data_IF_692358389394
#
_entry.id   IF_692358389394
#
_cell.length_a   1.000
_cell.length_b   1.000
_cell.length_c   1.000
_cell.angle_alpha   90.00
_cell.angle_beta   90.00
_cell.angle_gamma   90.00
#
_symmetry.space_group_name_H-M   'P 1'
#
loop_
_entity.id
_entity.type
_entity.pdbx_description
1 polymer ?
#
# COMPACT_ATOMS: atom_id res chain seq x y z
N UNK A 1 -31.68 3.96 36.40
CA UNK A 1 -30.27 3.66 35.77
C UNK A 1 -29.64 3.75 34.00
N UNK A 2 -29.70 5.17 34.21
CA UNK A 2 -29.24 6.25 32.95
C UNK A 2 -28.36 5.51 32.25
N UNK A 3 -28.93 4.89 31.46
CA UNK A 3 -27.89 4.35 29.67
C UNK A 3 -27.53 5.49 28.84
N UNK A 4 -26.58 6.02 29.65
CA UNK A 4 -25.41 6.98 28.87
C UNK A 4 -24.35 6.62 27.93
N UNK A 5 -25.10 5.58 26.88
CA UNK A 5 -24.14 5.49 25.67
C UNK A 5 -23.93 6.84 25.03
N UNK A 6 -22.88 7.47 25.12
CA UNK A 6 -22.36 8.38 25.04
C UNK A 6 -22.09 8.36 22.89
N UNK A 7 -22.39 9.00 22.49
CA UNK A 7 -22.49 8.59 21.09
C UNK A 7 -20.98 8.50 20.87
N UNK A 8 -20.01 8.72 21.28
CA UNK A 8 -18.71 8.85 21.07
C UNK A 8 -17.98 6.57 20.70
N UNK A 9 -18.74 6.06 21.91
CA UNK A 9 -18.55 4.79 22.01
C UNK A 9 -19.74 3.77 21.17
N UNK A 10 -20.55 4.45 21.10
CA UNK A 10 -21.29 3.76 19.90
C UNK A 10 -20.45 3.81 18.47
N UNK A 11 -19.65 5.09 18.50
CA UNK A 11 -19.37 4.96 17.08
C UNK A 11 -17.92 4.57 16.95
N UNK A 12 -17.59 4.40 18.12
CA UNK A 12 -16.12 3.94 18.22
C UNK A 12 -16.30 1.79 18.30
N UNK A 13 -17.32 1.64 19.00
CA UNK A 13 -17.48 -0.08 18.69
C UNK A 13 -18.20 -0.25 17.32
N UNK A 14 -18.66 0.85 16.27
CA UNK A 14 -18.81 0.95 15.14
C UNK A 14 -18.09 0.39 14.20
N UNK A 15 -16.74 1.67 14.24
CA UNK A 15 -15.73 1.76 14.13
C UNK A 15 -14.76 0.54 14.32
N UNK A 16 -14.55 -0.39 15.43
CA UNK A 16 -14.05 -1.67 15.32
C UNK A 16 -15.15 -2.75 15.12
N UNK A 17 -16.25 -2.76 15.07
CA UNK A 17 -17.11 -3.98 14.02
C UNK A 17 -16.59 -3.64 12.38
N UNK A 18 -16.44 -2.14 12.17
CA UNK A 18 -16.36 -2.33 10.39
C UNK A 18 -14.68 -2.83 10.62
N UNK A 19 -13.70 -2.85 11.18
CA UNK A 19 -12.43 -3.31 11.07
C UNK A 19 -12.36 -4.38 11.21
N UNK A 20 -13.19 -5.36 12.29
CA UNK A 20 -13.27 -6.76 12.10
C UNK A 20 -14.30 -7.06 10.72
N UNK A 21 -15.09 -6.84 10.42
CA UNK A 21 -16.17 -7.39 9.08
C UNK A 21 -15.06 -6.67 7.55
N UNK A 22 -14.20 -5.99 7.52
CA UNK A 22 -13.50 -5.75 6.98
C UNK A 22 -12.36 -6.23 6.79
N UNK A 23 -11.63 -6.92 8.21
CA UNK A 23 -10.22 -8.12 8.84
C UNK A 23 -10.68 -9.81 7.72
N UNK A 24 -12.35 -10.00 7.88
CA UNK A 24 -13.23 -11.15 7.38
C UNK A 24 -13.53 -11.07 5.88
N UNK A 25 -13.72 -9.90 5.50
CA UNK A 25 -13.84 -10.19 3.50
C UNK A 25 -12.06 -10.20 3.08
N UNK A 26 -11.53 -9.62 3.87
CA UNK A 26 -9.92 -9.83 3.71
C UNK A 26 -9.17 -10.95 3.37
N UNK A 27 -10.12 -12.20 4.13
CA UNK A 27 -10.01 -13.65 4.39
C UNK A 27 -9.64 -14.29 2.83
N UNK A 28 -10.06 -13.77 1.43
CA UNK A 28 -9.53 -14.17 0.82
C UNK A 28 -8.28 -14.57 0.15
N UNK A 29 -7.37 -14.31 0.38
CA UNK A 29 -6.07 -13.58 0.42
C UNK A 29 -5.78 -12.66 -0.52
N UNK A 30 -5.26 -11.59 -0.08
CA UNK A 30 -4.34 -10.47 -0.71
C UNK A 30 -3.45 -11.10 -2.59
N UNK A 31 -3.99 -10.58 -3.16
CA UNK A 31 -2.80 -11.19 -4.20
C UNK A 31 -2.41 -9.54 -5.21
N UNK A 32 -3.97 -8.81 -5.12
CA UNK A 32 -3.17 -7.26 -5.92
C UNK A 32 -3.47 -6.58 -4.86
N UNK A 33 -2.30 -5.70 -5.10
CA UNK A 33 -2.71 -4.80 -4.27
C UNK A 33 -2.42 -3.13 -4.87
N UNK A 34 -3.08 -2.42 -4.85
CA UNK A 34 -2.87 -0.99 -5.55
C UNK A 34 -2.52 0.06 -4.27
N UNK A 35 -1.27 0.58 -4.33
CA UNK A 35 -0.94 2.06 -3.38
C UNK A 35 -1.36 3.06 -4.07
N UNK A 36 -1.67 3.78 -3.33
CA UNK A 36 -2.59 5.24 -4.29
C UNK A 36 -1.72 6.18 -3.98
N UNK A 37 -1.52 7.08 -4.12
CA UNK A 37 -0.83 8.62 -3.63
C UNK A 37 -1.29 10.01 -4.61
N UNK A 38 -1.25 11.07 -4.13
CA UNK A 38 -1.65 12.43 -4.39
C UNK A 38 -1.16 11.75 -6.75
N UNK A 39 0.17 12.56 -6.12
CA UNK A 39 0.79 11.83 -7.07
C UNK A 39 1.47 10.83 -7.20
N UNK A 40 1.56 9.65 -8.23
CA UNK A 40 2.43 8.48 -8.33
C UNK A 40 3.55 8.46 -7.86
N UNK A 41 4.37 9.44 -8.04
CA UNK A 41 5.95 9.25 -8.07
C UNK A 41 6.34 8.49 -6.78
N UNK A 42 5.55 8.82 -4.93
CA UNK A 42 5.92 7.70 -4.21
C UNK A 42 5.10 6.83 -4.31
N UNK A 43 4.39 6.20 -4.90
CA UNK A 43 3.60 5.15 -5.10
C UNK A 43 4.59 3.92 -6.43
N UNK A 44 5.06 4.89 -7.07
CA UNK A 44 5.54 3.97 -7.72
C UNK A 44 7.02 3.33 -7.22
N UNK A 45 7.82 4.03 -6.87
CA UNK A 45 8.53 3.80 -5.98
C UNK A 45 8.95 2.50 -5.28
N UNK A 46 7.99 3.08 -3.98
CA UNK A 46 7.25 2.05 -3.06
C UNK A 46 7.16 0.45 -3.66
N UNK A 47 6.52 0.81 -5.05
CA UNK A 47 5.93 -0.78 -6.06
C UNK A 47 7.24 -1.40 -6.33
N UNK A 48 8.24 -0.48 -6.78
CA UNK A 48 9.21 -0.92 -7.38
C UNK A 48 10.38 -1.54 -6.38
N UNK A 49 10.46 -0.66 -5.26
CA UNK A 49 11.46 -0.77 -4.30
C UNK A 49 11.03 -1.96 -3.52
N UNK A 50 9.42 -2.60 -2.73
CA UNK A 50 9.19 -3.39 -2.70
C UNK A 50 9.07 -5.32 -3.51
N UNK A 51 9.11 -4.71 -4.73
CA UNK A 51 9.36 -5.94 -5.45
C UNK A 51 10.88 -6.36 -5.66
N UNK A 52 11.53 -5.14 -5.54
CA UNK A 52 13.10 -5.53 -5.24
C UNK A 52 13.16 -6.36 -3.72
N UNK A 53 12.83 -6.23 -3.25
CA UNK A 53 12.72 -6.96 -1.90
C UNK A 53 12.11 -8.10 -1.36
N UNK A 54 11.14 -8.19 -2.33
CA UNK A 54 10.37 -9.60 -2.38
C UNK A 54 11.49 -10.45 -3.59
N UNK A 55 12.13 -10.27 -4.38
CA UNK A 55 12.79 -10.56 -5.20
C UNK A 55 13.76 -11.16 -4.61
N UNK A 56 14.87 -10.15 -3.54
CA UNK A 56 15.75 -10.87 -3.06
C UNK A 56 15.70 -11.70 -1.90
N UNK A 57 14.24 -11.60 -1.10
CA UNK A 57 13.70 -12.73 0.00
C UNK A 57 13.43 -13.88 -0.79
N UNK A 58 12.88 -13.99 -1.52
CA UNK A 58 13.12 -15.00 -2.67
C UNK A 58 13.98 -15.69 -2.52
N UNK A 59 15.07 -15.50 -3.51
CA UNK A 59 16.45 -15.54 -3.46
C UNK A 59 17.16 -16.03 -2.48
N UNK A 60 17.49 -15.40 -1.52
CA UNK A 60 18.03 -15.73 0.10
C UNK A 60 17.09 -17.28 0.49
N UNK A 61 15.78 -16.95 0.50
CA UNK A 61 15.15 -18.60 0.68
C UNK A 61 15.75 -19.63 -0.26
N UNK A 62 15.73 -19.40 -1.24
CA UNK A 62 15.93 -20.00 -2.21
C UNK A 62 17.60 -21.11 -1.72
N UNK A 63 18.13 -19.90 -1.70
CA UNK A 63 19.92 -20.30 -1.17
C UNK A 63 19.68 -20.75 0.23
N UNK A 64 19.06 -20.83 0.93
CA UNK A 64 19.22 -21.23 2.35
C UNK A 64 18.77 -23.09 2.24
N UNK A 65 17.57 -23.25 1.48
CA UNK A 65 16.72 -24.10 0.84
C UNK A 65 17.71 -24.84 0.31
N UNK A 66 18.37 -24.73 -0.41
CA UNK A 66 19.63 -25.46 -1.20
C UNK A 66 20.78 -25.91 -0.39
N UNK A 67 21.20 -25.62 1.13
CA UNK A 67 21.83 -25.28 1.93
C UNK A 67 21.53 -26.39 2.93
N UNK A 68 20.08 -27.32 2.89
CA UNK A 68 19.82 -27.90 3.63
C UNK A 68 19.24 -27.29 5.08
N UNK A 69 19.27 -25.68 5.40
CA UNK A 69 19.29 -25.01 6.47
C UNK A 69 18.22 -24.67 7.04
N UNK A 70 16.80 -24.61 6.28
CA UNK A 70 15.82 -24.25 6.55
C UNK A 70 14.33 -25.12 5.80
N UNK A 71 14.07 -25.71 6.40
CA UNK A 71 12.41 -26.29 5.15
C UNK A 71 11.70 -24.85 5.17
N UNK A 72 11.79 -25.03 3.20
CA UNK A 72 11.01 -23.58 3.37
C UNK A 72 9.60 -23.36 3.57
N UNK A 73 8.98 -22.32 4.26
CA UNK A 73 8.32 -22.15 4.03
C UNK A 73 7.14 -21.98 2.84
N UNK A 74 7.16 -22.51 2.29
CA UNK A 74 6.70 -22.65 0.94
C UNK A 74 4.94 -22.12 0.67
N UNK A 75 4.34 -22.09 1.76
CA UNK A 75 3.25 -20.88 1.68
C UNK A 75 3.69 -19.70 1.56
N UNK A 76 4.84 -19.17 2.17
CA UNK A 76 4.98 -17.98 2.60
C UNK A 76 6.04 -17.21 0.95
N UNK A 77 6.67 -18.45 0.61
CA UNK A 77 7.12 -18.16 -0.94
C UNK A 77 6.06 -18.04 -1.79
N UNK A 78 5.36 -19.26 -1.94
CA UNK A 78 4.27 -18.52 -2.41
C UNK A 78 3.19 -17.50 -2.82
N UNK A 79 3.17 -17.24 -1.72
CA UNK A 79 2.14 -15.86 -1.46
C UNK A 79 3.10 -14.85 -1.76
N UNK A 80 4.57 -14.80 -1.31
CA UNK A 80 5.41 -13.68 -1.83
C UNK A 80 5.26 -13.94 -3.44
N UNK A 81 5.36 -14.47 -4.00
CA UNK A 81 5.56 -15.06 -5.36
C UNK A 81 4.32 -13.98 -5.97
N UNK A 82 3.05 -14.73 -5.73
CA UNK A 82 1.74 -14.30 -6.37
C UNK A 82 1.25 -12.99 -5.68
N UNK A 83 1.93 -12.11 -4.91
CA UNK A 83 1.94 -10.85 -4.22
C UNK A 83 1.89 -9.84 -5.43
N UNK A 84 1.31 -9.86 -6.31
CA UNK A 84 1.20 -8.28 -7.14
C UNK A 84 0.95 -6.83 -6.75
N UNK A 85 2.11 -6.09 -6.36
CA UNK A 85 2.12 -4.62 -5.74
C UNK A 85 1.97 -3.91 -7.07
N UNK A 86 0.75 -3.02 -7.18
CA UNK A 86 0.98 -1.67 -8.44
C UNK A 86 0.61 -0.65 -7.86
N UNK A 87 0.56 0.73 -8.61
CA UNK A 87 0.70 1.80 -8.06
C UNK A 87 -0.16 3.01 -9.28
N UNK A 88 -1.00 4.02 -8.51
CA UNK A 88 -1.31 5.17 -8.65
C UNK A 88 -1.22 6.56 -8.64
N UNK A 89 -1.22 7.19 -8.89
CA UNK A 89 -1.68 8.89 -8.55
C UNK A 89 -3.06 9.26 -8.72
N UNK A 90 -3.40 9.92 -7.60
CA UNK A 90 -4.93 10.68 -8.03
C UNK A 90 -4.87 11.68 -8.70
N UNK A 91 -4.36 12.19 -9.20
CA UNK A 91 -3.51 13.86 -9.95
C UNK A 91 -2.79 13.82 -11.00
N UNK A 92 -2.02 12.56 -11.27
CA UNK A 92 -1.26 12.43 -12.38
C UNK A 92 -2.38 12.59 -13.63
N UNK A 93 -1.58 13.05 -14.72
CA UNK A 93 -2.16 13.13 -16.52
C UNK A 93 -2.15 12.00 -16.81
N UNK A 94 -2.46 11.38 -17.68
CA UNK A 94 -2.51 10.21 -18.33
C UNK A 94 -1.06 10.42 -19.19
N UNK A 95 -0.35 9.50 -19.09
CA UNK A 95 1.61 10.03 -19.87
C UNK A 95 1.98 10.88 -19.46
N UNK A 96 1.82 11.24 -18.37
CA UNK A 96 2.71 11.81 -17.16
C UNK A 96 3.94 11.39 -17.33
N UNK A 97 5.62 11.82 -17.41
CA UNK A 97 6.40 11.21 -17.18
C UNK A 97 6.68 11.37 -15.94
N UNK A 98 7.82 10.73 -15.27
CA UNK A 98 8.56 10.78 -13.91
C UNK A 98 9.31 12.01 -14.35
N UNK A 99 10.24 12.90 -13.06
CA UNK A 99 10.67 13.75 -13.71
C UNK A 99 11.92 13.13 -13.62
N UNK A 100 13.18 13.46 -14.49
CA UNK A 100 14.37 12.99 -14.82
C UNK A 100 15.39 12.40 -13.52
N UNK A 101 15.46 13.94 -12.57
CA UNK A 101 15.82 14.12 -11.06
C UNK A 101 15.58 12.93 -10.38
N UNK A 102 14.32 12.18 -10.54
CA UNK A 102 13.64 11.77 -9.92
C UNK A 102 13.99 10.24 -9.88
N UNK A 103 14.24 9.80 -11.31
CA UNK A 103 14.68 8.65 -11.67
C UNK A 103 15.88 8.51 -11.85
N UNK A 104 17.23 9.47 -11.82
CA UNK A 104 18.76 9.42 -11.59
C UNK A 104 18.37 9.20 -9.86
N UNK A 105 17.53 9.66 -9.10
CA UNK A 105 17.46 9.41 -7.26
C UNK A 105 17.48 8.10 -7.30
N UNK A 106 16.41 7.69 -8.23
CA UNK A 106 15.64 5.67 -7.96
C UNK A 106 16.66 5.34 -8.02
N UNK A 107 17.53 5.61 -9.12
CA UNK A 107 18.50 4.33 -10.04
C UNK A 107 19.51 4.45 -9.20
N UNK A 108 20.06 5.73 -7.78
CA UNK A 108 21.23 5.41 -7.42
C UNK A 108 20.56 4.61 -5.80
N UNK A 109 19.44 3.79 -5.96
CA UNK A 109 19.31 3.25 -4.86
C UNK A 109 19.30 1.65 -5.58
N UNK A 110 19.25 1.68 -6.35
CA UNK A 110 18.77 0.19 -7.35
C UNK A 110 17.53 -0.05 -7.70
N UNK A 111 16.84 0.97 -7.92
CA UNK A 111 15.73 0.98 -8.30
C UNK A 111 15.32 2.01 -9.81
N UNK A 112 15.07 0.76 -10.78
CA UNK A 112 15.07 1.46 -11.71
C UNK A 112 13.64 1.86 -12.50
N UNK A 113 13.78 3.05 -12.95
CA UNK A 113 11.98 3.46 -13.00
C UNK A 113 12.17 4.20 -14.55
N UNK A 114 13.14 3.94 -15.40
CA UNK A 114 13.33 4.79 -17.29
C UNK A 114 12.38 4.48 -17.45
N UNK A 115 11.34 3.07 -17.68
CA UNK A 115 10.31 2.98 -18.60
C UNK A 115 9.15 3.08 -17.76
N UNK A 116 9.17 3.72 -16.61
CA UNK A 116 7.85 3.71 -16.11
C UNK A 116 6.90 5.33 -16.26
N UNK A 117 5.84 4.87 -17.03
CA UNK A 117 4.99 6.32 -16.82
C UNK A 117 3.85 6.24 -15.33
N UNK A 118 3.86 7.23 -14.38
CA UNK A 118 3.05 7.24 -13.77
C UNK A 118 1.16 6.98 -14.03
N UNK A 119 0.63 6.03 -13.59
CA UNK A 119 -0.42 5.31 -13.73
C UNK A 119 -1.27 6.58 -13.41
N UNK A 120 -2.11 6.90 -13.70
CA UNK A 120 -3.57 7.49 -13.09
C UNK A 120 -4.18 6.91 -13.02
N UNK A 121 -4.61 7.53 -11.90
CA UNK A 121 -6.35 7.06 -11.28
C UNK A 121 -7.37 7.29 -12.72
N UNK A 122 -7.56 7.34 -13.30
CA UNK A 122 -8.76 6.82 -14.84
C UNK A 122 -9.58 6.90 -14.85
N UNK A 123 -10.44 5.44 -14.14
CA UNK A 123 -11.43 5.36 -13.59
C UNK A 123 -11.66 5.07 -12.18
N UNK A 124 -11.95 5.40 -11.42
CA UNK A 124 -12.06 5.14 -10.10
C UNK A 124 -12.32 3.97 -9.30
N UNK A 125 -13.78 3.57 -10.09
CA UNK A 125 -13.95 2.06 -9.67
C UNK A 125 -13.92 1.27 -10.45
N UNK A 126 -12.89 1.23 -11.75
CA UNK A 126 -12.52 0.33 -12.88
C UNK A 126 -11.21 -0.20 -12.00
N UNK A 127 -10.13 0.96 -11.70
CA UNK A 127 -9.16 0.80 -11.27
C UNK A 127 -9.15 0.24 -9.80
N UNK A 128 -10.19 0.32 -8.77
CA UNK A 128 -10.22 -0.19 -7.64
C UNK A 128 -10.65 -1.27 -7.42
N UNK A 129 -11.77 -1.47 -8.46
CA UNK A 129 -12.41 -2.89 -8.64
C UNK A 129 -11.80 -4.08 -8.74
N UNK A 130 -10.62 -4.00 -9.60
CA UNK A 130 -9.65 -4.72 -10.19
C UNK A 130 -8.69 -5.29 -8.67
N UNK A 131 -8.72 -4.89 -7.77
CA UNK A 131 -7.28 -4.66 -6.67
C UNK A 131 -8.51 -4.73 -5.64
N UNK A 132 -7.30 -6.63 -5.07
CA UNK A 132 -7.92 -6.51 -3.79
C UNK A 132 -7.99 -6.42 -2.55
N UNK A 133 -6.82 -5.26 -2.24
CA UNK A 133 -6.70 -4.07 -1.49
C UNK A 133 -6.30 -3.17 -2.51
N UNK A 134 -7.00 -1.82 -1.82
CA UNK A 134 -6.17 -0.64 -1.91
C UNK A 134 -5.79 0.61 -0.98
N UNK A 135 -3.99 0.71 -0.83
CA UNK A 135 -3.71 1.03 0.40
C UNK A 135 -3.21 2.70 -0.10
N UNK A 136 -4.04 3.82 0.58
CA UNK A 136 -3.91 5.08 0.21
C UNK A 136 -2.77 5.59 1.21
N UNK A 137 -1.76 6.07 0.58
CA UNK A 137 -0.24 6.33 1.31
C UNK A 137 -0.56 7.83 2.54
N UNK A 138 -1.83 8.43 2.75
CA UNK A 138 -2.51 9.32 3.40
C UNK A 138 -3.88 9.16 3.52
N UNK A 139 -4.10 9.39 4.95
CA UNK A 139 -5.33 9.53 5.30
C UNK A 139 -6.59 10.80 4.08
N UNK A 140 -6.29 11.81 3.64
CA UNK A 140 -6.86 12.65 3.15
C UNK A 140 -6.84 12.01 1.14
N UNK A 141 -6.42 11.00 1.17
CA UNK A 141 -6.57 10.19 -0.13
C UNK A 141 -7.33 9.03 -0.38
N UNK A 142 -7.17 8.66 0.86
CA UNK A 142 -8.15 7.63 1.29
C UNK A 142 -9.75 8.24 1.24
N UNK A 143 -9.97 9.75 1.87
CA UNK A 143 -11.24 10.17 1.55
C UNK A 143 -11.97 10.59 0.24
N UNK A 144 -10.38 11.18 -0.45
CA UNK A 144 -10.57 11.04 -1.97
C UNK A 144 -10.97 10.20 -2.59
N UNK A 145 -10.59 9.08 -2.40
CA UNK A 145 -11.22 7.41 -3.14
C UNK A 145 -12.16 7.54 -2.99
N UNK A 146 -12.83 7.66 -1.17
CA UNK A 146 -14.05 6.70 -1.36
C UNK A 146 -14.99 8.12 -1.80
N UNK A 147 -14.85 9.69 -1.70
CA UNK A 147 -15.73 10.76 -2.77
C UNK A 147 -15.87 10.19 -3.81
N UNK A 148 -14.72 9.97 -4.23
CA UNK A 148 -14.94 9.83 -5.83
C UNK A 148 -15.66 8.07 -6.18
N UNK A 149 -15.56 7.27 -5.08
CA UNK A 149 -16.60 5.41 -5.09
C UNK A 149 -18.09 6.50 -5.35
N UNK A 150 -18.38 7.17 -4.02
CA UNK A 150 -19.54 7.38 -3.59
C UNK A 150 -20.45 8.52 -5.21
N UNK A 151 -19.95 9.20 -5.83
CA UNK A 151 -20.05 9.54 -7.00
C UNK A 151 -20.49 8.28 -8.08
N UNK A 152 -20.49 6.92 -7.63
CA UNK A 152 -21.02 6.27 -8.43
C UNK A 152 -22.81 5.52 -7.77
N UNK A 153 -23.51 5.17 -8.62
CA UNK A 153 -24.83 5.44 -8.36
C UNK A 153 -25.36 4.29 -7.50
N UNK A 154 -24.47 3.04 -7.14
CA UNK A 154 -24.57 1.58 -6.74
C UNK A 154 -23.63 1.97 -5.29
N UNK A 155 -24.61 1.91 -4.35
CA UNK A 155 -24.58 2.30 -3.04
C UNK A 155 -23.83 0.60 -2.47
N UNK A 156 -24.17 -0.55 -3.25
CA UNK A 156 -23.40 -2.08 -2.70
C UNK A 156 -22.22 -2.21 -2.59
N UNK A 157 -21.43 -1.86 -4.20
CA UNK A 157 -20.33 -1.44 -4.68
C UNK A 157 -19.47 -0.40 -3.52
N UNK A 158 -19.92 0.79 -3.42
CA UNK A 158 -19.26 1.76 -2.38
C UNK A 158 -18.74 1.12 -0.92
N UNK A 159 -19.95 0.37 -0.41
CA UNK A 159 -19.52 -0.69 1.16
C UNK A 159 -18.31 -1.68 0.56
N UNK A 160 -18.30 -2.46 -0.23
CA UNK A 160 -17.48 -2.81 -0.47
C UNK A 160 -16.09 -2.07 -0.91
N UNK A 161 -16.24 -1.39 -1.30
CA UNK A 161 -14.50 -0.87 -1.65
C UNK A 161 -13.94 -0.15 -0.42
N UNK A 162 -15.04 0.67 0.50
CA UNK A 162 -14.70 0.72 1.37
C UNK A 162 -14.17 0.19 2.59
N UNK A 163 -14.44 -1.47 2.16
CA UNK A 163 -14.20 -2.49 3.28
C UNK A 163 -12.62 -2.49 2.96
N UNK A 164 -12.03 -2.61 1.17
CA UNK A 164 -10.87 -2.70 0.28
C UNK A 164 -10.04 -1.66 0.52
N UNK A 165 -10.51 -0.54 0.98
CA UNK A 165 -9.15 1.05 1.11
C UNK A 165 -9.21 1.09 2.63
N UNK A 166 -7.48 1.02 2.87
CA UNK A 166 -7.03 1.27 3.77
C UNK A 166 -6.09 2.44 3.88
N UNK A 167 -5.62 3.10 4.75
CA UNK A 167 -4.49 3.66 5.08
C UNK A 167 -3.32 3.12 5.43
N UNK A 168 -2.07 3.36 4.56
CA UNK A 168 -0.68 2.83 5.25
C UNK A 168 -0.69 3.00 6.63
N UNK A 169 -0.96 4.03 7.49
CA UNK A 169 -0.98 3.74 9.33
C UNK A 169 -1.69 3.01 9.66
N UNK A 170 -3.09 2.74 9.07
CA UNK A 170 -4.09 1.97 9.97
C UNK A 170 -3.23 0.24 9.66
N UNK A 171 -2.91 0.41 8.54
CA UNK A 171 -2.47 -1.07 8.01
C UNK A 171 -1.01 -1.69 8.28
N UNK A 172 -0.03 -0.69 8.53
CA UNK A 172 1.48 -0.77 9.78
C UNK A 172 0.91 -0.75 11.10
N UNK A 173 0.29 -0.53 12.06
CA UNK A 173 -0.25 -0.06 13.17
C UNK A 173 -0.99 -1.37 13.45
N UNK A 174 -1.91 -2.18 12.58
CA UNK A 174 -2.31 -3.29 12.82
C UNK A 174 -1.75 -4.02 13.53
N UNK A 175 -0.65 -4.10 13.12
CA UNK A 175 0.53 -5.54 12.72
C UNK A 175 2.09 -5.08 13.66
N UNK A 176 2.04 -3.86 13.93
CA UNK A 176 3.48 -3.61 14.96
C UNK A 176 2.93 -2.89 15.90
N UNK A 177 3.26 -2.86 17.19
CA UNK A 177 2.93 -2.11 18.24
C UNK A 177 4.12 -0.92 18.00
N UNK A 178 4.72 -0.67 17.18
CA UNK A 178 5.68 0.51 16.82
C UNK A 178 4.43 2.00 16.86
N UNK A 179 4.49 2.77 17.99
CA UNK A 179 3.87 4.22 18.42
C UNK A 179 4.75 5.22 17.30
N UNK A 180 5.53 4.82 16.53
CA UNK A 180 6.25 5.16 15.57
C UNK A 180 5.36 5.49 14.46
N UNK A 181 4.47 5.27 13.71
CA UNK A 181 3.99 5.88 12.05
C UNK A 181 5.00 7.04 11.67
N UNK A 182 5.80 6.95 10.49
CA UNK A 182 6.19 8.12 10.01
C UNK A 182 5.31 8.01 8.84
N UNK A 183 5.24 9.41 8.76
CA UNK A 183 4.37 9.90 7.83
C UNK A 183 5.18 9.39 6.57
N UNK A 184 4.40 8.94 5.57
CA UNK A 184 5.13 9.18 4.42
C UNK A 184 5.30 10.24 3.90
N UNK A 185 6.47 10.98 3.26
CA UNK A 185 6.50 11.78 2.68
C UNK A 185 6.30 11.98 1.59
N UNK A 186 5.41 13.08 0.89
CA UNK A 186 4.43 13.23 -0.17
C UNK A 186 6.15 13.87 -1.34
N UNK A 187 5.84 13.53 -2.41
CA UNK A 187 7.19 13.86 -3.35
C UNK A 187 6.23 14.59 -4.62
N UNK A 188 5.50 15.53 -4.55
CA UNK A 188 4.54 16.34 -5.05
C UNK A 188 5.34 17.74 -5.70
N UNK A 189 6.30 17.75 -4.75
CA UNK A 189 7.81 19.32 -4.82
C UNK A 189 8.89 18.93 -6.10
N UNK A 190 9.37 19.74 -6.25
CA UNK A 190 10.48 20.03 -7.06
C UNK A 190 11.53 19.57 -5.82
N UNK A 191 12.29 18.94 -5.36
CA UNK A 191 13.78 19.10 -4.56
C UNK A 191 14.51 19.80 -5.23
N UNK A 192 15.34 21.06 -4.06
CA UNK A 192 16.31 22.06 -4.87
C UNK A 192 17.47 21.24 -4.38
N UNK A 193 17.79 20.15 -3.90
CA UNK A 193 18.68 19.76 -3.27
C UNK A 193 18.95 17.83 -3.90
N UNK A 194 19.68 17.36 -4.30
CA UNK A 194 19.94 15.70 -4.01
C UNK A 194 19.96 14.83 -2.43
N UNK A 195 20.67 15.96 -1.18
CA UNK A 195 20.20 15.64 0.13
C UNK A 195 18.72 15.16 0.57
N UNK A 196 18.07 16.25 -0.31
CA UNK A 196 16.86 16.04 0.26
C UNK A 196 15.88 15.06 -0.72
N UNK A 197 16.19 14.37 -1.73
CA UNK A 197 15.95 13.23 -2.21
C UNK A 197 16.41 12.45 -1.81
N UNK A 198 17.43 12.20 -1.21
CA UNK A 198 17.73 10.87 -0.52
C UNK A 198 17.51 10.46 0.98
N UNK A 199 16.87 12.23 1.88
CA UNK A 199 16.07 11.45 2.54
C UNK A 199 14.96 11.25 2.31
N UNK A 200 13.96 11.92 1.75
CA UNK A 200 12.62 11.48 1.66
C UNK A 200 13.00 9.65 0.75
N UNK A 201 13.92 9.13 0.29
CA UNK A 201 14.00 8.09 -0.70
C UNK A 201 13.77 6.98 0.88
N UNK A 202 14.97 7.80 1.61
CA UNK A 202 15.37 6.76 3.02
C UNK A 202 14.05 6.71 4.27
N UNK A 203 13.34 7.57 3.91
CA UNK A 203 12.22 7.08 4.98
C UNK A 203 10.80 6.57 3.76
N UNK A 204 10.97 6.39 2.60
CA UNK A 204 10.23 5.61 1.94
C UNK A 204 10.82 3.90 1.79
N UNK A 205 11.91 3.80 2.23
CA UNK A 205 12.52 2.73 2.13
C UNK A 205 12.15 2.28 3.75
N UNK A 206 12.49 3.31 4.69
CA UNK A 206 12.00 2.79 6.05
C UNK A 206 10.78 2.38 5.96
N UNK A 207 9.80 2.91 5.58
CA UNK A 207 8.32 2.72 5.56
C UNK A 207 7.87 1.19 4.48
N UNK A 208 8.70 0.91 3.76
CA UNK A 208 8.40 -0.14 2.84
C UNK A 208 8.45 -1.39 3.17
N UNK A 209 9.51 -1.38 4.45
CA UNK A 209 9.31 -3.21 5.37
C UNK A 209 8.60 -3.20 6.22
N UNK A 210 7.93 -2.34 6.89
CA UNK A 210 6.60 -2.52 7.48
C UNK A 210 5.42 -2.90 6.73
N UNK A 211 5.30 -2.26 5.59
CA UNK A 211 4.30 -2.19 4.80
C UNK A 211 4.29 -3.55 4.10
N UNK A 212 4.94 -4.26 3.78
CA UNK A 212 5.23 -5.40 3.16
C UNK A 212 4.92 -6.32 3.68
N UNK A 213 5.49 -6.26 5.03
CA UNK A 213 5.26 -7.68 6.04
C UNK A 213 3.82 -7.50 6.62
N UNK A 214 3.05 -6.43 6.37
CA UNK A 214 1.73 -6.07 6.62
C UNK A 214 0.91 -6.92 5.44
N UNK A 215 1.29 -6.32 4.00
CA UNK A 215 0.19 -7.41 3.42
C UNK A 215 0.88 -8.46 3.77
N UNK A 216 1.83 -9.16 3.52
CA UNK A 216 2.09 -10.61 3.83
C UNK A 216 1.72 -11.59 5.09
N UNK A 217 1.41 -10.64 6.27
CA UNK A 217 0.49 -10.75 7.50
C UNK A 217 -0.55 -11.09 7.30
N UNK A 218 -1.10 -10.17 6.05
CA UNK A 218 -2.75 -9.72 6.15
C UNK A 218 -2.60 -10.86 4.78
N UNK A 219 -2.36 -11.50 3.78
CA UNK A 219 -2.79 -12.47 3.20
C UNK A 219 -2.62 -13.91 3.37
N UNK A 220 -1.41 -13.98 4.78
CA UNK A 220 -1.54 -15.26 5.42
C UNK A 220 -3.05 -15.39 6.64
N UNK A 221 -3.30 -14.56 7.12
CA UNK A 221 -4.56 -14.79 7.87
C UNK A 221 -5.66 -15.22 6.69
N UNK A 222 -5.28 -15.57 5.62
CA UNK A 222 -6.26 -15.81 4.63
C UNK A 222 -6.13 -17.39 4.01
N UNK A 223 -5.34 -17.78 4.61
CA UNK A 223 -5.00 -19.37 4.35
C UNK A 223 -4.99 -20.55 5.53
#
# INVERSE_FOLDING_TARGET
MDNNYSAAAVIERWRTSQQQQRMEALQRGVRCVLLVSRTCRRAVYLEHYMNMIMSAEIAQQELLSNQGSVPPDEKLKDHVKNLLVLSAGMENDPGERLPLEYMRAAAARGVDLAEQNPCAVLQPWIDFETSDLVVCLSAPLREQVLELALQSVDRAKVLDLERRVVTYDSLVQCHFESNQCVDLPEMDRFFDTESEFQKVFAQLEACARPLLRSLLVYGRCAL
#
